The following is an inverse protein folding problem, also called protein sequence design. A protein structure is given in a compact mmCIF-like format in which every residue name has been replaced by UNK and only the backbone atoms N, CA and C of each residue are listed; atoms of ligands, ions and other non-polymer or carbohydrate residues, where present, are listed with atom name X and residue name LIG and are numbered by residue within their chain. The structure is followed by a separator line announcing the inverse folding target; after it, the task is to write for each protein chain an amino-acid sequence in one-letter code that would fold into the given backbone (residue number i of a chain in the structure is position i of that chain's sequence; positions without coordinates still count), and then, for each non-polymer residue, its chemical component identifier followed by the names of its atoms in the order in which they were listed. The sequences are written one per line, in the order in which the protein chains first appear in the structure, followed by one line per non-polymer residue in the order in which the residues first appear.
data_IF_940447537805
#
_entry.id   IF_940447537805
#
_cell.length_a   1.000
_cell.length_b   1.000
_cell.length_c   1.000
_cell.angle_alpha   90.00
_cell.angle_beta   90.00
_cell.angle_gamma   90.00
#
_symmetry.space_group_name_H-M   'P 1'
#
loop_
_entity.id
_entity.type
_entity.pdbx_description
1 polymer ?
#
# COMPACT_ATOMS: atom_id res chain seq x y z
N UNK A 1 12.85 6.34 -1.77
CA UNK A 1 11.39 5.79 -2.61
C UNK A 1 10.32 6.48 -1.83
N UNK A 2 9.46 6.91 -3.02
CA UNK A 2 7.97 7.97 -2.65
C UNK A 2 7.26 7.16 -3.43
N UNK A 3 6.59 6.25 -2.39
CA UNK A 3 5.30 5.46 -3.18
C UNK A 3 4.20 6.37 -3.04
N UNK A 4 3.43 6.00 -4.32
CA UNK A 4 1.92 6.77 -4.95
C UNK A 4 0.97 5.68 -4.93
N UNK A 5 -0.13 5.95 -3.90
CA UNK A 5 -1.00 4.98 -4.34
C UNK A 5 -1.63 5.25 -5.47
N UNK A 6 -2.43 4.35 -6.45
CA UNK A 6 -3.26 4.99 -7.72
C UNK A 6 -4.31 3.93 -7.30
N UNK A 7 -5.86 4.82 -7.73
CA UNK A 7 -7.12 4.30 -7.15
C UNK A 7 -7.69 3.67 -7.86
N UNK A 8 -8.60 2.52 -7.94
CA UNK A 8 -9.55 2.16 -8.59
C UNK A 8 -8.75 1.11 -10.18
N UNK A 9 -8.02 0.79 -9.86
CA UNK A 9 -7.18 0.82 -11.41
C UNK A 9 -6.97 -0.86 -11.66
N UNK A 10 -7.71 -1.22 -12.58
CA UNK A 10 -8.17 -2.61 -13.52
C UNK A 10 -7.06 -3.55 -12.73
N UNK A 11 -7.62 -4.68 -12.23
CA UNK A 11 -6.80 -5.98 -12.07
C UNK A 11 -6.16 -6.69 -13.08
N UNK A 12 -6.70 -6.46 -14.38
CA UNK A 12 -6.23 -6.74 -15.08
C UNK A 12 -5.12 -6.49 -16.10
N UNK A 13 -4.30 -5.44 -15.22
CA UNK A 13 -3.45 -4.55 -15.48
C UNK A 13 -1.82 -5.50 -15.44
N UNK A 14 -1.25 -5.11 -16.47
CA UNK A 14 0.11 -6.52 -16.52
C UNK A 14 1.29 -5.73 -15.27
N UNK A 15 1.88 -5.83 -14.16
CA UNK A 15 2.46 -4.98 -13.08
C UNK A 15 3.69 -5.52 -13.80
N UNK A 16 4.42 -5.99 -14.63
CA UNK A 16 5.32 -5.92 -15.72
C UNK A 16 5.62 -5.11 -16.50
N UNK A 17 4.65 -4.63 -17.03
CA UNK A 17 4.52 -3.82 -18.38
C UNK A 17 3.63 -2.48 -17.26
N UNK A 18 3.50 -2.39 -16.62
CA UNK A 18 2.74 -1.08 -15.91
C UNK A 18 3.59 0.36 -15.65
N UNK A 19 4.78 0.18 -15.58
CA UNK A 19 5.90 1.24 -16.41
C UNK A 19 5.65 2.04 -17.48
N UNK A 20 6.18 1.04 -18.65
CA UNK A 20 6.11 2.01 -19.78
C UNK A 20 4.48 1.99 -20.23
N UNK A 21 3.84 1.22 -19.89
CA UNK A 21 2.13 1.73 -20.35
C UNK A 21 1.91 3.15 -19.05
N UNK A 22 1.93 3.30 -18.29
CA UNK A 22 2.11 4.28 -17.42
C UNK A 22 2.57 5.56 -18.08
N UNK A 23 4.11 5.83 -18.49
CA UNK A 23 4.47 6.08 -19.36
C UNK A 23 3.87 6.89 -20.88
N UNK A 24 3.83 5.81 -21.84
CA UNK A 24 3.45 6.42 -22.53
C UNK A 24 1.69 6.77 -22.62
N UNK A 25 1.15 6.13 -21.75
CA UNK A 25 -0.68 6.92 -21.81
C UNK A 25 -0.23 8.24 -20.82
N UNK A 26 0.97 9.00 -20.46
CA UNK A 26 0.46 10.12 -19.46
C UNK A 26 1.80 11.09 -20.09
N UNK A 27 2.15 11.29 -21.22
CA UNK A 27 3.20 12.33 -22.31
C UNK A 27 3.23 13.79 -21.28
N UNK A 28 2.07 14.00 -21.06
CA UNK A 28 1.98 15.41 -19.93
C UNK A 28 2.65 15.13 -18.90
N UNK A 29 3.09 14.26 -18.12
CA UNK A 29 3.79 14.25 -16.99
C UNK A 29 5.33 13.94 -17.35
N UNK A 30 5.51 13.39 -18.33
CA UNK A 30 7.33 13.58 -18.19
C UNK A 30 7.75 12.62 -17.33
N UNK A 31 6.71 11.43 -17.87
CA UNK A 31 7.25 10.16 -16.80
C UNK A 31 8.40 9.44 -18.07
N UNK A 32 9.23 8.34 -17.23
CA UNK A 32 10.23 7.62 -17.31
C UNK A 32 10.24 6.26 -17.09
N UNK A 33 10.36 4.95 -17.68
CA UNK A 33 10.13 3.61 -16.62
C UNK A 33 11.12 3.45 -15.77
N UNK A 34 12.26 4.30 -15.70
CA UNK A 34 13.38 4.68 -14.70
C UNK A 34 12.88 4.95 -13.56
N UNK A 35 11.60 6.47 -13.45
CA UNK A 35 11.30 6.94 -12.38
C UNK A 35 9.90 6.01 -11.87
N UNK A 36 9.88 4.64 -12.37
CA UNK A 36 8.89 3.87 -12.02
C UNK A 36 9.76 2.39 -11.97
N UNK A 37 10.51 2.36 -10.59
CA UNK A 37 10.98 1.14 -10.84
C UNK A 37 10.61 0.11 -10.44
N UNK A 38 9.09 0.29 -9.56
CA UNK A 38 8.31 -1.17 -9.10
C UNK A 38 6.69 -0.56 -9.16
N UNK A 39 6.18 -1.65 -9.62
CA UNK A 39 4.38 -1.28 -9.24
C UNK A 39 4.48 -2.90 -8.59
N UNK A 40 3.30 -2.57 -7.69
CA UNK A 40 2.38 -3.92 -7.07
C UNK A 40 1.22 -3.30 -6.58
N UNK A 41 0.21 -4.09 -6.11
CA UNK A 41 -1.10 -4.35 -5.54
C UNK A 41 -0.80 -3.75 -4.28
N UNK A 42 -1.70 -2.93 -3.94
CA UNK A 42 -1.69 -2.58 -2.70
C UNK A 42 -2.27 -3.87 -1.22
N UNK A 43 -2.98 -4.68 -1.88
CA UNK A 43 -3.28 -5.76 -1.51
C UNK A 43 -2.95 -6.78 -2.05
N UNK A 44 -1.48 -7.40 -1.44
CA UNK A 44 -1.40 -8.63 -2.10
C UNK A 44 -1.54 -9.90 -1.32
N UNK A 45 -2.98 -9.77 -0.62
CA UNK A 45 -3.87 -11.56 -0.60
C UNK A 45 -3.69 -12.11 -1.54
N UNK A 46 -2.50 -12.63 -1.54
CA UNK A 46 -1.99 -14.26 -2.59
C UNK A 46 -3.19 -15.44 -2.26
N UNK A 47 -4.54 -15.06 -2.99
CA UNK A 47 -5.50 -16.03 -3.31
C UNK A 47 -6.78 -15.43 -3.94
N UNK A 48 -7.20 -14.41 -3.81
CA UNK A 48 -8.56 -13.40 -4.22
C UNK A 48 -8.53 -12.41 -5.26
N UNK A 49 -7.32 -12.24 -5.72
CA UNK A 49 -7.78 -11.52 -7.62
C UNK A 49 -8.38 -11.93 -8.01
N UNK A 50 -9.23 -13.40 -8.15
CA UNK A 50 -9.43 -13.58 -9.47
C UNK A 50 -11.09 -13.30 -9.81
N UNK A 51 -11.67 -12.59 -8.25
CA UNK A 51 -13.03 -12.02 -8.56
C UNK A 51 -13.55 -10.41 -8.77
N UNK A 52 -12.21 -9.69 -7.91
CA UNK A 52 -12.52 -8.25 -7.93
C UNK A 52 -11.94 -7.63 -9.38
N UNK A 53 -12.72 -6.95 -9.99
CA UNK A 53 -12.43 -6.45 -10.77
C UNK A 53 -11.14 -4.95 -11.29
N UNK A 54 -11.54 -4.53 -9.65
CA UNK A 54 -10.40 -3.49 -9.51
C UNK A 54 -9.52 -3.65 -8.17
N UNK A 55 -8.67 -2.81 -8.39
CA UNK A 55 -7.60 -3.26 -6.90
C UNK A 55 -6.72 -1.53 -7.06
N UNK A 56 -6.23 -1.20 -6.25
CA UNK A 56 -5.15 -0.16 -5.33
C UNK A 56 -3.89 -0.52 -6.20
N UNK A 57 -3.26 0.35 -7.29
CA UNK A 57 -1.95 -0.10 -7.11
C UNK A 57 -0.87 0.76 -6.13
N UNK A 58 0.01 0.33 -5.87
CA UNK A 58 0.93 1.09 -5.49
C UNK A 58 2.67 1.20 -6.52
N UNK A 59 2.53 2.23 -6.63
CA UNK A 59 4.28 2.75 -7.70
C UNK A 59 5.47 3.12 -6.73
N UNK A 60 6.00 2.47 -6.70
CA UNK A 60 7.38 3.14 -6.50
C UNK A 60 8.41 4.18 -7.24
N UNK A 61 8.23 5.22 -6.94
CA UNK A 61 9.02 6.47 -7.40
C UNK A 61 10.13 7.04 -7.17
N UNK A 62 11.08 6.80 -7.38
CA UNK A 62 12.58 7.94 -7.38
C UNK A 62 12.78 8.82 -6.54
N UNK A 63 11.66 10.22 -7.32
CA UNK A 63 11.80 11.63 -6.29
C UNK A 63 10.77 11.88 -5.99
N UNK A 64 10.66 12.73 -5.17
CA UNK A 64 9.65 13.45 -4.20
C UNK A 64 9.05 14.61 -5.63
N UNK A 65 9.26 15.07 -6.64
CA UNK A 65 8.67 15.50 -7.49
C UNK A 65 7.96 14.98 -8.59
N UNK A 66 8.23 13.87 -9.32
CA UNK A 66 7.56 12.80 -9.79
C UNK A 66 6.53 12.38 -8.97
N UNK A 67 6.45 11.90 -7.50
CA UNK A 67 5.39 11.87 -6.77
C UNK A 67 4.16 13.22 -6.73
N UNK A 68 4.83 14.11 -6.45
CA UNK A 68 3.77 15.39 -6.01
C UNK A 68 3.00 15.67 -7.19
N UNK A 69 4.11 15.25 -8.71
CA UNK A 69 3.32 15.70 -9.63
C UNK A 69 2.22 14.31 -10.07
N UNK A 70 2.24 13.09 -9.97
CA UNK A 70 1.55 11.84 -9.72
C UNK A 70 0.41 12.49 -9.24
N UNK A 71 0.76 12.97 -7.96
CA UNK A 71 -0.31 12.96 -6.79
C UNK A 71 -1.33 14.46 -7.35
N UNK A 72 -0.82 15.40 -7.64
CA UNK A 72 -1.40 16.85 -8.40
C UNK A 72 -2.05 16.29 -9.57
N UNK A 73 -1.83 15.87 -10.71
CA UNK A 73 -2.53 15.51 -11.66
C UNK A 73 -2.98 14.05 -12.23
N UNK A 74 -3.10 12.88 -11.10
CA UNK A 74 -3.46 11.97 -11.48
C UNK A 74 -2.71 10.71 -12.79
N UNK A 75 -2.73 10.20 -12.96
CA UNK A 75 -2.47 9.41 -14.03
C UNK A 75 -3.83 8.91 -15.05
N UNK A 76 -3.42 8.46 -16.47
CA UNK A 76 -4.52 7.92 -17.12
C UNK A 76 -3.66 6.17 -16.94
N UNK A 77 -4.75 5.32 -16.96
CA UNK A 77 -4.31 3.67 -17.16
C UNK A 77 -5.51 3.01 -18.21
N UNK A 78 -4.96 2.76 -19.46
CA UNK A 78 -6.38 2.26 -20.38
C UNK A 78 -6.90 3.32 -20.81
N UNK A 79 -6.45 4.22 -21.17
CA UNK A 79 -7.18 5.98 -21.29
C UNK A 79 -8.11 6.60 -20.31
N UNK A 80 -8.41 5.90 -19.41
CA UNK A 80 -9.09 6.12 -18.30
C UNK A 80 -8.30 6.99 -16.91
N UNK A 81 -8.83 7.83 -16.42
CA UNK A 81 -7.77 8.40 -15.75
C UNK A 81 -8.28 8.31 -14.13
N UNK A 82 -7.56 7.99 -13.40
CA UNK A 82 -7.02 7.35 -11.96
C UNK A 82 -6.67 8.82 -11.05
N UNK A 83 -7.27 8.24 -10.03
CA UNK A 83 -6.75 9.31 -8.81
C UNK A 83 -5.03 8.67 -7.78
N UNK A 84 -4.82 9.69 -7.72
CA UNK A 84 -3.42 9.31 -6.81
C UNK A 84 -3.31 9.95 -5.48
N UNK A 85 -2.58 9.01 -4.53
CA UNK A 85 -2.52 10.06 -3.20
C UNK A 85 -1.15 9.39 -2.87
N UNK A 86 -0.43 10.05 -2.15
CA UNK A 86 1.09 9.91 -1.19
C UNK A 86 0.49 8.48 -0.75
N UNK A 87 1.62 7.09 -0.96
CA UNK A 87 0.83 6.19 -0.14
C UNK A 87 1.24 6.11 1.46
N UNK A 88 0.31 6.38 2.27
CA UNK A 88 0.85 6.05 4.07
C UNK A 88 0.69 4.72 3.99
N UNK A 89 1.21 3.84 4.69
CA UNK A 89 1.47 2.69 5.23
C UNK A 89 0.94 2.51 6.50
N UNK A 90 -0.33 2.00 6.69
CA UNK A 90 -1.01 1.71 7.96
C UNK A 90 -0.10 1.79 9.02
N UNK A 91 -0.12 2.82 10.51
CA UNK A 91 0.23 2.12 11.81
C UNK A 91 0.84 1.07 11.86
N UNK A 92 2.05 0.35 12.21
CA UNK A 92 1.78 -1.29 12.82
C UNK A 92 1.21 -1.29 14.06
N UNK A 93 0.61 -2.41 13.94
CA UNK A 93 -0.21 -2.65 15.14
C UNK A 93 0.43 -3.81 15.71
N UNK A 94 0.76 -3.63 17.47
CA UNK A 94 1.79 -5.02 17.67
C UNK A 94 -0.06 -5.93 18.14
N UNK A 95 -0.35 -7.14 17.80
CA UNK A 95 -1.25 -8.19 18.31
C UNK A 95 -1.29 -8.13 19.85
N UNK A 96 0.01 -8.09 20.03
CA UNK A 96 -0.33 -8.71 21.84
C UNK A 96 -0.52 -7.37 22.62
N UNK A 97 -0.46 -6.10 22.98
CA UNK A 97 -0.49 -5.24 23.90
C UNK A 97 -1.65 -4.18 23.43
N UNK A 98 -2.11 -4.35 21.61
CA UNK A 98 -2.40 -3.93 21.09
C UNK A 98 -2.04 -2.20 20.80
N UNK A 99 -1.33 -1.78 20.95
CA UNK A 99 -0.70 -0.57 20.64
C UNK A 99 0.72 -0.61 19.09
N UNK A 100 0.07 0.76 18.93
CA UNK A 100 0.75 1.26 17.33
C UNK A 100 2.24 1.25 17.91
N UNK A 101 2.90 1.10 16.27
CA UNK A 101 4.32 1.64 16.45
C UNK A 101 5.10 0.55 16.53
N UNK A 102 5.16 -0.72 16.73
CA UNK A 102 5.66 -1.76 16.55
C UNK A 102 5.28 -3.33 16.60
N UNK A 103 6.19 -4.44 15.76
CA UNK A 103 5.26 -5.57 15.76
C UNK A 103 5.77 -6.84 17.30
N UNK A 104 4.63 -7.23 17.11
CA UNK A 104 4.45 -8.11 18.36
C UNK A 104 6.04 -8.98 18.24
N UNK A 105 7.10 -9.23 17.53
CA UNK A 105 8.40 -9.71 17.61
C UNK A 105 9.28 -8.41 18.75
N UNK A 106 9.08 -7.18 18.64
CA UNK A 106 9.89 -6.71 19.23
C UNK A 106 9.18 -5.74 20.12
N UNK A 107 7.53 -6.64 20.46
CA UNK A 107 7.23 -5.70 22.32
C UNK A 107 7.87 -6.07 23.24
N UNK A 108 7.84 -5.14 24.26
CA UNK A 108 8.60 -4.74 25.27
C UNK A 108 7.83 -5.34 26.31
N UNK A 109 6.54 -5.31 25.60
CA UNK A 109 5.65 -5.69 26.86
C UNK A 109 4.90 -7.77 26.92
N UNK A 110 5.89 -7.74 26.24
CA UNK A 110 5.76 -9.13 26.25
C UNK A 110 6.78 -9.94 27.13
N UNK A 111 8.17 -9.16 28.07
CA UNK A 111 8.24 -9.46 28.93
C UNK A 111 7.25 -9.67 30.41
N UNK A 112 6.08 -8.94 30.43
CA UNK A 112 5.31 -9.09 31.40
C UNK A 112 4.02 -8.92 30.98
N UNK A 113 3.66 -10.32 30.79
CA UNK A 113 2.20 -10.74 30.10
C UNK A 113 0.80 -10.18 31.34
N UNK A 114 0.97 -9.68 32.02
CA UNK A 114 -0.07 -8.74 32.51
C UNK A 114 -0.54 -7.14 32.13
N UNK A 115 0.42 -6.93 30.59
CA UNK A 115 -0.11 -5.91 29.99
C UNK A 115 -0.31 -6.06 28.43
N UNK A 116 -0.94 -7.33 28.70
CA UNK A 116 -1.20 -8.16 27.51
C UNK A 116 -2.72 -7.53 27.03
N UNK A 117 -3.35 -6.91 26.07
CA UNK A 117 -4.22 -6.79 25.84
C UNK A 117 -5.15 -7.53 24.96
N UNK A 118 -6.35 -7.68 25.28
CA UNK A 118 -7.04 -8.65 23.86
C UNK A 118 -7.72 -7.60 22.56
N UNK A 119 -6.80 -8.54 21.67
CA UNK A 119 -7.89 -8.00 20.27
C UNK A 119 -9.34 -7.64 20.09
N UNK A 120 -10.04 -8.84 21.02
CA UNK A 120 -11.45 -8.60 20.91
C UNK A 120 -12.30 -7.61 21.62
N UNK A 121 -11.97 -7.70 23.14
CA UNK A 121 -12.61 -6.70 24.35
C UNK A 121 -11.70 -5.98 25.07
N UNK A 122 -10.45 -5.69 24.58
CA UNK A 122 -9.34 -5.06 25.02
C UNK A 122 -9.40 -5.02 26.64
N UNK A 123 -9.59 -6.44 27.25
CA UNK A 123 -9.23 -6.78 28.59
C UNK A 123 -7.60 -7.30 28.71
N UNK A 124 -7.78 -7.31 30.17
CA UNK A 124 -5.99 -7.82 29.98
C UNK A 124 -5.87 -9.14 30.50
N UNK A 125 -5.94 -9.46 29.10
CA UNK A 125 -5.49 -11.13 29.07
C UNK A 125 -5.25 -11.43 27.38
N UNK A 126 -4.41 -12.16 27.43
CA UNK A 126 -4.70 -13.06 25.93
C UNK A 126 -5.73 -12.99 25.29
N UNK A 127 -5.86 -12.70 23.60
CA UNK A 127 -6.96 -13.25 22.89
C UNK A 127 -7.48 -14.46 23.10
N UNK A 128 -6.21 -15.28 22.97
CA UNK A 128 -7.21 -16.52 22.95
C UNK A 128 -7.67 -17.13 24.31
N UNK A 129 -7.79 -16.44 24.79
CA UNK A 129 -8.62 -16.49 26.55
C UNK A 129 -9.67 -15.67 26.75
N UNK A 130 -10.34 -15.46 25.30
CA UNK A 130 -11.17 -14.28 25.32
C UNK A 130 -12.45 -15.53 24.89
#
# INVERSE_FOLDING_TARGET
SFPVLVHSVPTKLNLSLAPSMICSENPQLALTPSLIPRAEWANSQTGKHGTKARSSLVLQVTDWETSDRLVRHGINIFGVPHNTTKFKPFPTQCYFCQCFGHKVAVCSDKVDPANARCARCAGPHLTKSC
#
